data_IF_453873342910
#
_entry.id   IF_453873342910
#
_cell.length_a   1.000
_cell.length_b   1.000
_cell.length_c   1.000
_cell.angle_alpha   90.00
_cell.angle_beta   90.00
_cell.angle_gamma   90.00
#
_symmetry.space_group_name_H-M   'P 1'
#
loop_
_entity.id
_entity.type
_entity.pdbx_description
1 polymer ?
#
# COMPACT_ATOMS: atom_id res chain seq x y z
N UNK A 1 19.68 5.97 -5.18
CA UNK A 1 20.53 5.07 -4.41
C UNK A 1 20.80 5.45 -3.13
N UNK A 2 21.64 6.85 -2.60
CA UNK A 2 21.16 7.32 -1.45
C UNK A 2 20.24 6.88 -0.81
N UNK A 3 18.87 7.70 -0.92
CA UNK A 3 17.54 7.31 -0.02
C UNK A 3 17.96 6.17 0.44
N UNK A 4 18.19 4.85 -0.69
CA UNK A 4 17.63 3.48 -0.38
C UNK A 4 19.15 3.28 0.80
N UNK A 5 20.15 3.66 0.42
CA UNK A 5 21.16 3.63 1.17
C UNK A 5 20.49 3.85 3.06
N UNK A 6 20.55 5.49 2.91
CA UNK A 6 19.71 5.72 4.22
C UNK A 6 19.03 5.18 4.89
N UNK A 7 17.53 4.98 4.68
CA UNK A 7 16.80 4.08 4.52
C UNK A 7 17.24 2.32 5.60
N UNK A 8 18.32 1.84 4.29
CA UNK A 8 18.68 0.62 5.12
C UNK A 8 19.40 0.61 6.07
N UNK A 9 20.36 1.97 6.23
CA UNK A 9 21.27 2.08 7.76
C UNK A 9 20.09 1.89 8.78
N UNK A 10 19.11 2.86 8.79
CA UNK A 10 18.38 3.53 9.61
C UNK A 10 17.29 2.13 9.84
N UNK A 11 17.06 1.14 8.98
CA UNK A 11 16.42 0.01 9.02
C UNK A 11 17.53 -1.28 10.08
N UNK A 12 18.88 -1.08 10.03
CA UNK A 12 19.88 -1.98 10.24
C UNK A 12 19.97 -0.98 11.68
N UNK A 13 20.00 0.23 12.14
CA UNK A 13 20.04 0.51 13.56
C UNK A 13 19.22 0.02 14.03
N UNK A 14 18.18 0.01 13.55
CA UNK A 14 16.78 -0.21 13.98
C UNK A 14 16.62 -1.52 14.96
N UNK A 15 17.13 -2.22 14.12
CA UNK A 15 16.91 -3.98 14.59
C UNK A 15 18.47 -4.17 15.32
N UNK A 16 19.23 -3.54 15.50
CA UNK A 16 20.10 -3.56 16.11
C UNK A 16 19.86 -3.10 17.62
N UNK A 17 19.24 -1.96 17.60
CA UNK A 17 19.24 -1.14 18.74
C UNK A 17 18.16 -1.48 19.61
N UNK A 18 16.56 -2.48 19.06
CA UNK A 18 15.89 -2.77 19.88
C UNK A 18 15.86 -3.68 20.49
N UNK A 19 16.36 -5.23 20.30
CA UNK A 19 17.32 -5.88 21.07
C UNK A 19 17.71 -5.34 22.67
N UNK A 20 18.95 -4.34 22.38
CA UNK A 20 19.43 -4.04 23.05
C UNK A 20 18.52 -2.57 24.22
N UNK A 21 17.76 -1.92 23.56
CA UNK A 21 16.82 -1.09 24.59
C UNK A 21 15.95 -1.78 25.24
N UNK A 22 15.35 -2.52 24.18
CA UNK A 22 14.14 -3.42 24.88
C UNK A 22 14.67 -4.15 26.17
N UNK A 23 15.80 -4.75 26.45
CA UNK A 23 16.30 -5.70 27.36
C UNK A 23 16.54 -4.56 28.66
N UNK A 24 16.94 -3.23 28.68
CA UNK A 24 17.34 -2.09 29.45
C UNK A 24 16.07 -1.42 29.99
N UNK A 25 15.46 -1.08 28.96
CA UNK A 25 13.68 -0.08 29.64
C UNK A 25 12.64 -0.82 28.68
N UNK A 26 12.73 -1.78 28.70
CA UNK A 26 11.22 -2.34 28.17
C UNK A 26 10.84 -1.92 27.06
N UNK A 27 9.45 -2.00 26.66
CA UNK A 27 9.03 -1.52 25.31
C UNK A 27 9.01 0.15 25.46
N UNK A 28 9.17 0.94 26.10
CA UNK A 28 9.48 2.36 25.72
C UNK A 28 11.45 2.18 25.07
N UNK A 29 12.31 1.27 24.97
CA UNK A 29 13.35 0.99 24.15
C UNK A 29 12.82 0.63 23.18
N UNK A 30 12.30 0.08 22.02
CA UNK A 30 11.67 0.22 20.99
C UNK A 30 11.26 1.66 20.16
N UNK A 31 10.67 2.20 21.17
CA UNK A 31 9.89 3.32 20.78
C UNK A 31 11.28 4.43 20.52
N UNK A 32 12.21 4.11 21.40
CA UNK A 32 13.63 5.40 21.34
C UNK A 32 14.53 4.72 20.25
N UNK A 33 14.80 3.51 20.16
CA UNK A 33 15.20 3.04 19.21
C UNK A 33 15.05 3.09 17.62
N UNK A 34 13.64 3.22 17.60
CA UNK A 34 12.76 3.64 16.45
C UNK A 34 12.71 5.08 16.07
N UNK A 35 12.90 5.98 17.50
CA UNK A 35 12.92 7.86 16.93
C UNK A 35 14.50 7.47 16.86
N UNK A 36 15.39 7.23 17.42
CA UNK A 36 16.77 7.15 17.68
C UNK A 36 17.17 7.01 15.61
N UNK A 37 16.82 5.83 15.40
CA UNK A 37 17.05 5.68 13.57
C UNK A 37 16.38 6.49 12.58
N UNK A 38 15.48 6.60 12.82
CA UNK A 38 14.48 8.15 12.15
C UNK A 38 15.50 9.36 12.25
N UNK A 39 15.74 9.64 13.32
CA UNK A 39 16.89 11.01 13.81
C UNK A 39 17.77 10.81 12.54
N UNK A 40 18.98 10.05 13.17
CA UNK A 40 19.96 9.87 11.92
C UNK A 40 19.74 9.39 10.77
N UNK A 41 18.52 8.97 9.75
CA UNK A 41 18.21 8.65 9.01
C UNK A 41 18.03 10.34 8.37
N UNK A 42 17.04 10.94 8.70
CA UNK A 42 17.23 12.59 8.62
C UNK A 42 17.89 13.10 8.72
N UNK A 43 19.37 13.17 9.24
CA UNK A 43 20.64 13.84 9.26
C UNK A 43 21.20 13.52 8.21
N UNK A 44 21.56 12.05 8.17
CA UNK A 44 21.98 11.77 6.74
C UNK A 44 21.45 12.46 5.64
N UNK A 45 19.87 12.04 5.18
CA UNK A 45 19.09 13.04 4.44
C UNK A 45 19.85 14.39 4.12
N UNK A 46 19.67 15.36 5.59
CA UNK A 46 19.82 16.55 5.12
C UNK A 46 21.56 17.13 4.85
N UNK A 47 22.39 16.06 5.22
CA UNK A 47 23.70 16.04 5.16
C UNK A 47 23.86 15.99 3.16
N UNK A 48 23.27 15.21 2.97
CA UNK A 48 23.09 14.93 1.50
C UNK A 48 23.06 15.42 0.63
N UNK A 49 21.58 16.66 0.58
CA UNK A 49 21.06 17.34 -0.09
C UNK A 49 21.81 18.26 -0.16
N UNK A 50 22.40 18.68 1.13
CA UNK A 50 23.29 20.20 1.33
C UNK A 50 24.10 19.91 0.62
N UNK A 51 25.52 18.67 0.39
CA UNK A 51 26.45 17.94 -0.09
C UNK A 51 26.21 18.55 -1.94
N UNK A 52 25.13 17.96 -2.20
CA UNK A 52 25.02 17.66 -3.60
C UNK A 52 24.06 19.09 -4.09
N UNK A 53 23.88 19.89 -3.29
CA UNK A 53 23.38 21.21 -3.71
C UNK A 53 21.75 20.73 -4.62
N UNK A 54 21.62 19.65 -4.64
CA UNK A 54 19.98 19.26 -5.31
C UNK A 54 18.96 20.62 -5.11
N UNK A 55 19.02 21.24 -3.92
CA UNK A 55 18.60 21.80 -3.25
C UNK A 55 19.26 23.46 -2.58
N UNK A 56 18.59 24.76 -2.99
CA UNK A 56 19.01 25.40 -2.16
C UNK A 56 17.50 25.83 -1.05
N UNK A 57 18.13 25.33 0.47
CA UNK A 57 16.99 25.70 1.60
C UNK A 57 17.54 27.35 1.57
N UNK A 58 16.22 28.09 1.24
CA UNK A 58 16.45 29.20 2.17
C UNK A 58 15.12 29.93 2.11
N UNK A 59 14.38 29.59 3.69
CA UNK A 59 13.47 30.69 4.40
C UNK A 59 12.66 31.58 3.44
N UNK A 60 13.53 32.07 3.26
CA UNK A 60 12.53 33.66 1.62
C UNK A 60 12.21 32.88 0.61
N UNK A 61 12.28 31.49 0.42
CA UNK A 61 11.29 30.71 -0.83
C UNK A 61 10.08 30.12 -0.07
N UNK A 62 9.41 31.11 1.21
CA UNK A 62 7.90 30.35 1.58
C UNK A 62 7.35 31.24 1.22
N UNK A 63 6.42 30.52 0.16
CA UNK A 63 5.25 31.47 -0.44
C UNK A 63 3.82 30.87 0.27
N UNK A 64 3.40 31.94 0.71
CA UNK A 64 1.75 31.39 1.47
C UNK A 64 0.97 30.84 0.17
N UNK A 65 1.12 31.77 -0.91
CA UNK A 65 0.07 31.29 -1.55
C UNK A 65 0.26 29.86 -1.83
N UNK A 66 1.34 29.30 -1.85
CA UNK A 66 1.56 27.74 -2.42
C UNK A 66 0.69 26.87 -1.30
N UNK A 67 0.61 27.37 0.30
CA UNK A 67 0.15 26.65 1.40
C UNK A 67 -1.29 25.99 0.89
N UNK A 68 -2.42 26.59 -0.11
CA UNK A 68 -3.62 26.61 0.06
C UNK A 68 -3.39 25.24 -1.18
N UNK A 69 -2.86 25.26 -2.54
CA UNK A 69 -2.75 24.06 -3.51
C UNK A 69 -2.28 23.31 -2.78
N UNK A 70 -1.00 23.37 -1.79
CA UNK A 70 -0.28 22.29 -1.20
C UNK A 70 -1.44 21.53 0.07
N UNK A 71 -2.55 21.54 0.71
CA UNK A 71 -3.31 21.10 1.38
C UNK A 71 -4.39 20.57 0.63
N UNK A 72 -4.93 21.55 -0.68
CA UNK A 72 -5.92 20.77 -1.72
C UNK A 72 -5.27 19.34 -2.20
N UNK A 73 -4.07 19.35 -2.36
CA UNK A 73 -3.59 17.75 -2.70
C UNK A 73 -3.53 17.05 -1.26
N UNK A 74 -2.93 17.42 -0.08
CA UNK A 74 -2.30 16.50 0.81
C UNK A 74 -3.71 15.83 1.19
N UNK A 75 -4.80 16.81 1.76
CA UNK A 75 -5.99 16.51 2.26
C UNK A 75 -6.46 14.87 1.87
N UNK A 76 -6.67 14.89 0.55
CA UNK A 76 -7.04 13.88 -0.39
C UNK A 76 -6.05 12.49 -0.01
N UNK A 77 -4.93 12.81 -0.10
CA UNK A 77 -3.62 11.76 0.00
C UNK A 77 -3.58 11.31 1.53
N UNK A 78 -4.14 11.87 2.67
CA UNK A 78 -4.01 11.64 3.75
C UNK A 78 -5.59 10.51 4.21
N UNK A 79 -6.64 11.06 4.13
CA UNK A 79 -7.71 10.29 3.89
C UNK A 79 -7.49 8.71 2.77
N UNK A 80 -7.19 9.16 1.62
CA UNK A 80 -6.60 7.86 0.90
C UNK A 80 -5.77 7.08 1.70
N UNK A 81 -4.90 7.43 2.41
CA UNK A 81 -3.85 6.49 2.99
C UNK A 81 -4.42 5.98 4.33
N UNK A 82 -5.87 6.42 4.94
CA UNK A 82 -6.45 5.87 5.80
C UNK A 82 -7.41 5.18 6.06
N UNK A 83 -7.60 4.86 4.72
CA UNK A 83 -9.35 4.03 4.26
C UNK A 83 -8.37 2.59 4.61
N UNK A 84 -7.53 1.97 3.69
CA UNK A 84 -7.50 0.42 4.17
C UNK A 84 -7.21 0.23 5.81
N UNK A 85 -6.79 0.73 6.63
CA UNK A 85 -7.06 0.96 7.65
C UNK A 85 -8.65 0.46 8.78
N UNK A 86 -9.19 1.46 8.16
CA UNK A 86 -10.43 1.34 8.26
C UNK A 86 -11.35 0.14 7.75
N UNK A 87 -11.09 -0.06 6.45
CA UNK A 87 -11.72 -1.21 6.07
C UNK A 87 -10.96 -2.37 6.68
N UNK A 88 -9.46 -2.46 7.22
CA UNK A 88 -9.24 -3.67 7.70
C UNK A 88 -9.35 -4.12 9.26
N UNK A 89 -9.91 -3.05 9.44
CA UNK A 89 -10.67 -2.89 11.21
C UNK A 89 -11.83 -3.46 10.74
N UNK A 90 -12.58 -2.72 10.31
CA UNK A 90 -13.86 -3.79 9.80
C UNK A 90 -13.97 -4.91 9.87
N UNK A 91 -13.23 -5.41 8.76
CA UNK A 91 -12.65 -6.97 8.02
C UNK A 91 -12.48 -7.71 9.36
N UNK A 92 -11.52 -7.43 10.53
CA UNK A 92 -11.35 -8.11 11.51
C UNK A 92 -12.68 -8.03 12.27
N UNK A 93 -13.31 -7.12 12.68
CA UNK A 93 -14.44 -7.14 13.66
C UNK A 93 -15.37 -8.50 13.39
N UNK A 94 -15.63 -8.27 11.74
CA UNK A 94 -16.30 -9.63 11.26
C UNK A 94 -15.85 -10.87 11.71
N UNK A 95 -14.69 -11.26 11.13
CA UNK A 95 -13.92 -12.60 11.10
C UNK A 95 -14.08 -12.66 12.35
N UNK A 96 -13.77 -12.01 13.47
CA UNK A 96 -14.01 -12.26 15.01
C UNK A 96 -14.63 -13.03 15.70
N UNK A 97 -16.14 -12.53 14.83
CA UNK A 97 -16.71 -13.43 15.38
C UNK A 97 -17.13 -15.28 14.96
N UNK A 98 -16.54 -15.59 13.86
CA UNK A 98 -15.90 -16.88 13.80
C UNK A 98 -15.12 -17.24 14.23
N UNK A 99 -14.55 -16.98 15.42
CA UNK A 99 -13.86 -17.69 17.23
C UNK A 99 -12.05 -17.08 16.41
N UNK A 100 -11.80 -17.74 17.12
CA UNK A 100 -10.26 -17.53 17.66
C UNK A 100 -9.05 -18.20 16.75
N UNK A 101 -9.57 -19.37 15.79
CA UNK A 101 -9.07 -20.01 14.93
C UNK A 101 -8.87 -18.98 13.24
N UNK A 102 -10.11 -18.11 13.57
CA UNK A 102 -10.53 -17.32 12.51
C UNK A 102 -9.69 -15.84 12.13
N UNK A 103 -9.70 -15.98 13.73
CA UNK A 103 -9.14 -13.89 13.76
C UNK A 103 -7.15 -14.32 13.76
N UNK A 104 -6.86 -15.29 14.33
CA UNK A 104 -5.86 -16.04 13.97
C UNK A 104 -5.15 -16.05 12.19
N UNK A 105 -6.05 -16.70 12.02
CA UNK A 105 -5.71 -17.12 10.41
C UNK A 105 -5.73 -15.65 9.71
N UNK A 106 -6.38 -14.76 10.05
CA UNK A 106 -6.64 -13.23 9.31
C UNK A 106 -5.31 -12.71 9.68
N UNK A 107 -5.05 -12.67 10.62
CA UNK A 107 -4.09 -11.66 11.28
C UNK A 107 -2.80 -12.13 10.53
N UNK A 108 -2.63 -13.71 10.41
CA UNK A 108 -1.10 -14.65 9.55
C UNK A 108 -1.35 -14.07 8.44
N UNK A 109 -2.46 -14.16 8.03
CA UNK A 109 -2.58 -13.68 6.38
C UNK A 109 -2.32 -12.27 5.92
N UNK A 110 -2.52 -11.53 7.21
CA UNK A 110 -2.16 -9.82 6.27
C UNK A 110 -0.98 -9.71 7.03
N UNK A 111 0.38 -10.18 7.97
CA UNK A 111 1.48 -10.38 7.85
C UNK A 111 2.05 -11.24 6.18
N UNK A 112 1.38 -11.82 5.81
CA UNK A 112 2.07 -12.69 4.33
C UNK A 112 1.41 -11.73 3.44
N UNK A 113 0.29 -10.74 3.64
CA UNK A 113 -0.12 -9.82 2.31
C UNK A 113 0.82 -8.67 2.30
N UNK A 114 1.03 -8.59 3.59
CA UNK A 114 2.46 -7.19 3.44
C UNK A 114 3.68 -7.14 2.24
N UNK A 115 3.85 -8.34 2.26
CA UNK A 115 4.68 -8.67 1.37
C UNK A 115 4.32 -9.00 -0.14
N UNK A 116 3.05 -9.03 -0.09
CA UNK A 116 2.58 -8.71 -1.77
C UNK A 116 2.14 -7.07 -2.17
N UNK A 117 1.96 -6.83 -0.91
CA UNK A 117 1.52 -4.98 -1.02
C UNK A 117 2.51 -4.47 -1.46
N UNK A 118 4.06 -4.61 -0.95
CA UNK A 118 4.84 -4.15 -0.97
C UNK A 118 5.38 -3.33 -2.29
N UNK A 119 5.74 -4.44 -3.79
CA UNK A 119 5.91 -4.36 -4.78
C UNK A 119 4.68 -3.44 -5.67
N UNK A 120 3.25 -3.56 -5.45
CA UNK A 120 2.40 -2.78 -5.50
C UNK A 120 2.48 -0.86 -4.96
N UNK A 121 2.50 -1.02 -4.02
CA UNK A 121 2.92 0.45 -3.17
C UNK A 121 3.98 0.87 -3.79
N UNK A 122 4.97 0.10 -3.92
CA UNK A 122 6.48 0.88 -4.77
C UNK A 122 6.71 1.61 -5.83
N UNK A 123 5.34 0.48 -6.99
CA UNK A 123 4.86 0.93 -8.08
C UNK A 123 4.08 2.20 -8.20
N UNK A 124 3.11 2.36 -7.32
CA UNK A 124 2.10 3.84 -6.56
C UNK A 124 3.22 5.14 -6.56
N UNK A 125 4.08 4.85 -5.82
CA UNK A 125 4.94 6.17 -5.43
C UNK A 125 6.06 6.52 -6.77
N UNK A 126 6.39 5.60 -7.40
CA UNK A 126 7.15 5.71 -8.88
C UNK A 126 6.46 6.50 -9.58
N UNK A 127 5.00 5.90 -9.65
CA UNK A 127 4.42 6.42 -10.72
C UNK A 127 4.02 7.95 -10.29
N UNK A 128 3.75 8.47 -8.96
CA UNK A 128 3.32 9.08 -8.63
C UNK A 128 4.26 10.55 -9.15
N UNK A 129 5.26 10.37 -8.56
CA UNK A 129 6.61 11.01 -9.04
C UNK A 129 6.95 11.45 -10.50
N UNK A 130 7.29 9.92 -11.14
CA UNK A 130 7.53 10.25 -12.48
C UNK A 130 6.71 10.96 -13.56
N UNK A 131 5.21 10.52 -13.51
CA UNK A 131 3.75 11.30 -14.11
C UNK A 131 3.88 12.40 -13.37
N UNK A 132 3.95 13.15 -12.62
CA UNK A 132 4.28 14.25 -11.85
C UNK A 132 5.45 14.98 -12.62
N UNK A 133 6.57 14.56 -12.89
CA UNK A 133 7.64 15.13 -13.52
C UNK A 133 7.46 15.05 -15.25
N UNK A 134 6.74 14.30 -15.44
CA UNK A 134 6.28 13.97 -16.91
C UNK A 134 5.23 15.25 -17.50
N UNK A 135 4.63 15.07 -16.34
CA UNK A 135 3.36 15.84 -16.68
C UNK A 135 3.94 17.66 -16.54
N UNK A 136 4.90 18.07 -15.98
CA UNK A 136 5.55 19.06 -15.39
C UNK A 136 6.32 20.03 -16.82
N UNK A 137 6.67 18.41 -17.44
CA UNK A 137 7.73 18.52 -18.54
C UNK A 137 6.62 18.20 -19.89
N UNK A 138 5.35 18.65 -20.19
CA UNK A 138 4.69 18.37 -21.10
C UNK A 138 4.69 16.90 -21.92
N UNK A 139 5.63 16.41 -21.42
CA UNK A 139 5.96 14.37 -21.84
C UNK A 139 4.39 13.31 -21.35
N UNK A 140 3.55 13.64 -22.68
CA UNK A 140 2.51 12.72 -21.77
C UNK A 140 2.48 11.71 -22.38
N UNK A 141 3.10 11.39 -23.44
CA UNK A 141 4.00 10.40 -24.23
C UNK A 141 4.65 9.16 -23.40
N UNK A 142 5.55 9.86 -22.79
CA UNK A 142 6.72 9.25 -21.47
C UNK A 142 5.99 8.82 -20.41
N UNK A 143 4.86 9.45 -19.36
CA UNK A 143 3.88 9.39 -18.51
C UNK A 143 3.36 7.60 -19.28
N UNK A 144 2.84 7.37 -20.55
CA UNK A 144 1.64 6.27 -20.80
C UNK A 144 2.86 5.19 -21.05
N UNK A 145 4.12 5.25 -21.44
CA UNK A 145 4.92 4.35 -21.25
C UNK A 145 5.56 4.28 -20.01
N UNK A 146 5.58 4.88 -18.78
CA UNK A 146 5.66 4.28 -17.58
C UNK A 146 4.79 3.32 -17.10
N UNK A 147 3.07 3.87 -17.31
CA UNK A 147 2.28 3.47 -16.54
C UNK A 147 2.26 2.14 -17.38
N UNK A 148 2.44 1.60 -18.84
CA UNK A 148 2.46 0.62 -19.62
C UNK A 148 3.76 -0.29 -19.09
N UNK A 149 4.83 0.10 -18.79
CA UNK A 149 6.25 -0.44 -18.29
C UNK A 149 5.70 -1.18 -16.61
N UNK A 150 5.23 -0.30 -16.06
CA UNK A 150 4.39 -0.25 -14.67
C UNK A 150 3.21 -1.40 -14.25
N UNK A 151 2.66 -1.90 -15.35
CA UNK A 151 1.22 -2.34 -15.35
C UNK A 151 2.53 -3.97 -15.78
N UNK A 152 3.05 -3.98 -16.66
CA UNK A 152 3.75 -4.76 -17.58
C UNK A 152 4.60 -6.00 -16.05
N UNK A 153 5.38 -4.70 -15.64
CA UNK A 153 5.90 -5.51 -14.94
C UNK A 153 5.78 -5.89 -13.25
N UNK A 154 4.86 -4.92 -13.05
CA UNK A 154 4.02 -5.40 -11.63
C UNK A 154 3.03 -6.17 -11.78
N UNK A 155 2.47 -6.26 -13.01
CA UNK A 155 1.53 -7.83 -13.10
C UNK A 155 2.40 -9.03 -13.12
N UNK A 156 3.90 -8.59 -13.99
CA UNK A 156 4.45 -10.30 -13.65
C UNK A 156 4.85 -10.90 -12.40
N UNK A 157 5.42 -9.60 -11.47
CA UNK A 157 6.27 -9.83 -10.06
C UNK A 157 4.72 -10.25 -9.41
N UNK A 158 3.64 -9.68 -9.44
CA UNK A 158 2.66 -10.14 -8.68
C UNK A 158 2.32 -11.48 -9.20
N UNK A 159 1.82 -11.66 -10.12
CA UNK A 159 1.80 -13.03 -10.35
C UNK A 159 2.82 -14.42 -10.32
N UNK A 160 3.80 -13.56 -10.09
CA UNK A 160 5.06 -14.75 -9.18
C UNK A 160 4.90 -14.64 -8.08
N UNK A 161 4.64 -13.66 -7.57
CA UNK A 161 4.67 -14.10 -5.89
C UNK A 161 3.31 -14.60 -5.29
N UNK A 162 2.32 -13.70 -5.77
CA UNK A 162 0.96 -14.59 -5.90
C UNK A 162 1.00 -16.26 -6.17
N UNK A 163 1.77 -16.79 -6.88
CA UNK A 163 1.82 -17.81 -6.80
C UNK A 163 2.64 -18.82 -6.45
N UNK A 164 3.77 -18.65 -5.58
CA UNK A 164 4.42 -18.89 -4.43
C UNK A 164 3.57 -18.82 -3.23
N UNK A 165 2.97 -17.65 -2.82
CA UNK A 165 2.21 -17.62 -1.55
C UNK A 165 0.95 -18.99 -1.82
N UNK A 166 0.11 -19.33 -2.76
CA UNK A 166 -0.70 -20.01 -2.58
C UNK A 166 0.35 -21.24 -2.68
N UNK A 167 1.34 -21.50 -3.07
CA UNK A 167 1.70 -23.08 -3.41
C UNK A 167 2.03 -23.15 -1.84
N UNK A 168 2.85 -21.99 -1.36
CA UNK A 168 3.79 -23.09 0.44
C UNK A 168 2.79 -21.80 1.19
N UNK A 169 1.33 -21.46 1.09
CA UNK A 169 0.94 -20.66 2.20
C UNK A 169 0.62 -21.59 3.62
N UNK A 170 0.08 -22.62 3.43
CA UNK A 170 0.13 -23.71 4.66
C UNK A 170 1.59 -24.07 5.54
N UNK A 171 2.29 -23.46 4.92
CA UNK A 171 3.74 -24.07 5.16
C UNK A 171 4.27 -22.22 5.90
N UNK A 172 3.60 -21.54 5.00
CA UNK A 172 4.43 -20.21 5.68
C UNK A 172 3.35 -19.80 7.07
N UNK A 173 2.11 -20.50 6.70
CA UNK A 173 1.40 -20.05 7.89
C UNK A 173 2.04 -20.96 9.30
N UNK A 174 2.34 -21.27 8.97
CA UNK A 174 3.15 -22.63 10.18
C UNK A 174 4.46 -22.00 10.66
N UNK A 175 5.23 -20.44 10.28
CA UNK A 175 6.15 -20.02 10.70
C UNK A 175 5.64 -18.90 11.73
N UNK A 176 4.29 -18.75 11.28
CA UNK A 176 3.63 -17.96 12.18
C UNK A 176 3.21 -18.61 13.73
N UNK A 177 1.92 -19.92 13.45
CA UNK A 177 1.22 -20.54 14.57
C UNK A 177 1.50 -21.84 13.70
N UNK A 178 1.54 -22.88 15.20
CA UNK A 178 1.82 -24.21 15.16
C UNK A 178 0.22 -24.33 15.12
N UNK A 179 -0.77 -24.54 14.10
CA UNK A 179 -2.18 -25.10 14.24
C UNK A 179 -2.32 -25.11 12.96
N UNK A 180 -2.93 -26.14 12.75
CA UNK A 180 -3.66 -27.10 11.43
C UNK A 180 -5.04 -26.03 11.05
N UNK A 181 -5.42 -25.64 11.85
CA UNK A 181 -6.96 -25.26 11.80
C UNK A 181 -6.55 -23.57 10.77
N UNK A 182 -5.53 -22.93 11.68
CA UNK A 182 -4.67 -21.91 11.28
C UNK A 182 -4.41 -21.46 9.80
N UNK A 183 -3.52 -22.89 9.41
CA UNK A 183 -2.80 -22.77 8.03
C UNK A 183 -3.91 -23.34 7.46
N UNK A 184 -5.35 -24.38 7.27
CA UNK A 184 -6.13 -24.27 6.74
C UNK A 184 -6.87 -23.44 6.08
N UNK A 185 -7.43 -21.72 7.14
CA UNK A 185 -7.87 -20.50 6.65
C UNK A 185 -7.22 -19.92 6.20
N UNK A 186 -6.02 -19.73 6.35
CA UNK A 186 -4.66 -19.15 5.65
C UNK A 186 -4.66 -19.21 3.81
N UNK A 187 -4.62 -20.64 3.71
CA UNK A 187 -4.57 -21.72 2.71
C UNK A 187 -5.60 -20.78 1.75
N UNK A 188 -6.91 -20.96 2.37
CA UNK A 188 -8.28 -21.37 2.02
C UNK A 188 -8.40 -19.35 1.36
N UNK A 189 -7.90 -18.65 1.90
CA UNK A 189 -7.58 -17.28 2.02
C UNK A 189 -6.97 -16.72 0.74
N UNK A 190 -5.75 -17.40 0.76
CA UNK A 190 -4.79 -17.26 -0.48
C UNK A 190 -5.17 -17.84 -1.90
N UNK A 191 -6.11 -18.96 -1.46
CA UNK A 191 -6.84 -19.86 -3.05
C UNK A 191 -7.59 -18.75 -3.75
N UNK A 192 -8.62 -18.04 -2.88
CA UNK A 192 -9.36 -16.84 -3.44
C UNK A 192 -8.72 -15.55 -3.39
N UNK A 193 -8.14 -15.09 -3.01
CA UNK A 193 -8.10 -13.91 -2.82
C UNK A 193 -6.57 -13.34 -4.03
N UNK A 194 -5.64 -14.21 -4.14
CA UNK A 194 -4.65 -14.34 -4.37
C UNK A 194 -4.67 -13.96 -6.23
N UNK A 195 -5.27 -13.40 -6.86
CA UNK A 195 -5.69 -12.93 -7.97
C UNK A 195 -5.79 -11.48 -7.75
N UNK A 196 -6.19 -11.48 -7.02
CA UNK A 196 -6.88 -9.98 -6.74
C UNK A 196 -5.64 -9.09 -6.37
N UNK A 197 -4.25 -9.31 -5.96
CA UNK A 197 -3.09 -8.90 -5.82
C UNK A 197 -2.75 -8.07 -6.98
N UNK A 198 -3.02 -9.25 -8.45
CA UNK A 198 -2.27 -8.66 -9.32
C UNK A 198 -3.35 -7.69 -9.76
N UNK A 199 -4.58 -7.12 -9.36
CA UNK A 199 -6.14 -6.86 -9.40
C UNK A 199 -5.29 -5.42 -8.93
N UNK A 200 -5.30 -5.65 -7.62
CA UNK A 200 -4.68 -4.48 -6.53
C UNK A 200 -3.36 -3.68 -7.43
N UNK A 201 -2.05 -5.23 -8.22
CA UNK A 201 -1.00 -4.24 -8.61
C UNK A 201 -1.20 -2.84 -9.60
N UNK A 202 -2.62 -3.33 -10.14
CA UNK A 202 -3.40 -2.67 -11.52
C UNK A 202 -3.66 -1.22 -11.04
N UNK A 203 -5.16 -1.31 -10.13
CA UNK A 203 -4.93 -0.39 -9.48
C UNK A 203 -4.11 0.56 -8.80
N UNK A 204 -3.07 -0.07 -8.17
CA UNK A 204 -2.38 0.75 -7.54
C UNK A 204 -1.64 1.29 -8.65
N UNK A 205 -1.07 1.01 -9.49
CA UNK A 205 -0.15 1.52 -10.45
C UNK A 205 -1.44 3.16 -11.47
N UNK A 206 -2.47 2.83 -11.32
CA UNK A 206 -3.43 3.38 -11.71
C UNK A 206 -3.50 4.98 -10.54
N UNK A 207 -3.68 4.46 -9.52
CA UNK A 207 -3.99 5.28 -8.16
C UNK A 207 -2.48 6.45 -8.55
N UNK A 208 -1.64 6.00 -8.68
CA UNK A 208 -0.30 6.20 -8.39
C UNK A 208 0.01 7.68 -9.65
N UNK A 209 -0.73 7.09 -11.09
CA UNK A 209 -0.52 8.14 -12.07
C UNK A 209 -1.71 8.86 -12.10
N UNK A 210 -2.83 8.92 -11.31
CA UNK A 210 -3.62 9.66 -10.90
C UNK A 210 -3.64 11.19 -10.52
N UNK A 211 -2.44 10.72 -9.09
CA UNK A 211 -1.98 11.11 -8.08
C UNK A 211 -1.00 12.03 -8.86
N UNK A 212 0.12 11.29 -9.93
CA UNK A 212 1.13 12.45 -10.41
C UNK A 212 0.40 13.38 -11.59
N UNK A 213 -0.81 12.73 -11.60
CA UNK A 213 -1.11 13.89 -12.97
C UNK A 213 -2.13 15.29 -12.12
N UNK A 214 -1.65 15.21 -10.54
CA UNK A 214 -2.53 16.22 -10.05
C UNK A 214 -4.26 15.79 -9.65
N UNK A 215 -4.47 14.71 -9.22
CA UNK A 215 -5.83 14.35 -8.95
C UNK A 215 -6.11 13.65 -7.82
N UNK A 216 -5.63 13.61 -6.81
CA UNK A 216 -5.22 13.15 -5.77
C UNK A 216 -6.93 12.77 -5.11
N UNK A 217 -7.74 13.76 -5.29
CA UNK A 217 -9.14 13.40 -5.14
C UNK A 217 -10.14 12.63 -5.94
N UNK A 218 -9.40 12.37 -7.43
CA UNK A 218 -10.39 11.25 -8.12
C UNK A 218 -9.65 9.78 -7.27
N UNK A 219 -7.96 9.64 -6.96
CA UNK A 219 -7.82 8.49 -6.35
C UNK A 219 -8.55 7.65 -4.88
N UNK A 220 -8.65 9.37 -4.05
CA UNK A 220 -9.76 8.86 -2.79
C UNK A 220 -10.75 8.47 -3.09
N UNK A 221 -11.65 9.04 -3.90
CA UNK A 221 -13.44 8.91 -4.04
C UNK A 221 -13.03 7.43 -4.88
N UNK A 222 -12.22 6.64 -5.51
CA UNK A 222 -12.08 5.23 -5.79
C UNK A 222 -12.33 4.70 -4.96
N UNK A 223 -11.15 5.06 -4.04
CA UNK A 223 -10.70 4.08 -2.72
C UNK A 223 -11.60 4.21 -1.61
N UNK A 224 -12.57 5.05 -1.53
CA UNK A 224 -13.39 5.33 -0.63
C UNK A 224 -15.22 3.85 -1.33
N UNK A 225 -15.17 4.33 -3.13
CA UNK A 225 -15.93 3.57 -3.40
C UNK A 225 -15.72 1.82 -3.55
N UNK A 226 -14.80 0.95 -3.46
CA UNK A 226 -14.15 -0.02 -3.79
C UNK A 226 -13.66 -0.14 -2.22
N UNK A 227 -13.54 0.43 -1.48
CA UNK A 227 -13.00 -0.26 -0.04
C UNK A 227 -13.86 -0.20 1.03
N UNK A 228 -14.74 1.31 0.93
CA UNK A 228 -16.55 1.14 2.16
C UNK A 228 -17.18 1.28 1.38
N UNK A 229 -17.62 2.05 0.42
CA UNK A 229 -19.21 1.84 -0.60
C UNK A 229 -19.30 0.00 -0.80
N UNK A 230 -18.45 -1.10 -1.30
CA UNK A 230 -18.53 -1.94 -1.72
C UNK A 230 -17.85 -3.20 -1.15
N UNK A 231 -16.96 -3.43 -0.63
CA UNK A 231 -16.06 -4.36 -0.07
C UNK A 231 -17.13 -4.56 1.91
N UNK A 232 -17.24 -3.39 2.34
CA UNK A 232 -17.65 -3.51 3.47
C UNK A 232 -19.13 -3.93 3.71
N UNK A 233 -20.00 -3.27 2.81
CA UNK A 233 -21.28 -3.86 2.40
C UNK A 233 -21.35 -5.39 2.33
N UNK A 234 -20.39 -5.87 1.12
CA UNK A 234 -20.73 -6.87 0.88
C UNK A 234 -20.37 -7.79 1.60
N UNK A 235 -19.03 -7.62 2.40
CA UNK A 235 -18.43 -8.61 3.27
C UNK A 235 -19.55 -8.90 4.61
N UNK A 236 -20.13 -8.23 4.79
CA UNK A 236 -21.57 -7.92 5.57
C UNK A 236 -22.66 -9.29 5.05
N UNK A 237 -22.97 -8.40 3.62
CA UNK A 237 -23.98 -9.31 3.34
C UNK A 237 -23.50 -11.14 3.06
N UNK A 238 -22.42 -11.27 2.59
CA UNK A 238 -22.13 -12.57 2.72
C UNK A 238 -22.49 -13.36 3.90
N UNK A 239 -21.29 -12.77 5.00
CA UNK A 239 -21.17 -13.17 6.54
C UNK A 239 -23.23 -13.77 6.74
N UNK A 240 -23.84 -12.95 6.48
CA UNK A 240 -24.96 -12.74 7.02
C UNK A 240 -25.89 -14.44 6.26
N UNK A 241 -25.25 -14.44 4.84
CA UNK A 241 -25.97 -15.28 3.97
C UNK A 241 -25.82 -16.79 4.70
N UNK A 242 -25.15 -17.20 5.33
CA UNK A 242 -24.23 -18.33 5.82
C UNK A 242 -23.07 -18.21 5.26
N UNK A 243 -22.95 -18.14 4.04
CA UNK A 243 -21.54 -18.32 3.42
C UNK A 243 -19.89 -18.63 4.27
N UNK A 244 -19.86 -18.93 5.80
CA UNK A 244 -18.84 -19.00 6.34
C UNK A 244 -17.90 -17.79 6.34
N UNK A 245 -16.60 -17.87 6.47
CA UNK A 245 -15.03 -17.02 6.22
C UNK A 245 -15.26 -16.69 4.73
N UNK A 246 -15.65 -17.72 3.36
CA UNK A 246 -15.45 -18.00 2.82
C UNK A 246 -16.33 -16.78 1.77
N UNK A 247 -17.42 -16.62 2.54
CA UNK A 247 -17.92 -15.14 1.78
C UNK A 247 -17.25 -13.89 1.96
N UNK A 248 -16.71 -13.67 3.36
CA UNK A 248 -15.73 -12.61 3.59
C UNK A 248 -14.72 -12.14 2.23
N UNK A 249 -14.15 -13.54 2.07
CA UNK A 249 -12.79 -13.47 0.91
C UNK A 249 -13.18 -13.26 -0.51
N UNK A 250 -14.47 -13.53 -0.77
CA UNK A 250 -15.07 -13.47 -1.79
C UNK A 250 -15.35 -12.00 -2.09
N UNK A 251 -15.64 -11.10 -0.63
CA UNK A 251 -15.70 -9.83 -1.10
C UNK A 251 -14.76 -8.99 -1.29
N UNK A 252 -13.64 -9.57 -0.50
CA UNK A 252 -12.51 -8.59 -0.28
C UNK A 252 -12.40 -9.14 -2.51
N UNK A 253 -12.64 -9.99 -2.81
CA UNK A 253 -11.43 -10.44 -3.95
C UNK A 253 -12.29 -9.38 -5.29
N UNK A 254 -14.10 -9.57 -5.28
CA UNK A 254 -14.76 -8.79 -5.68
C UNK A 254 -14.13 -7.30 -5.66
N UNK A 255 -14.24 -6.84 -4.34
CA UNK A 255 -13.53 -5.41 -4.52
C UNK A 255 -12.35 -4.92 -5.41
N UNK A 256 -11.45 -5.76 -5.33
CA UNK A 256 -10.22 -5.81 -5.92
C UNK A 256 -10.82 -5.66 -7.55
N UNK A 257 -11.80 -6.51 -8.16
CA UNK A 257 -12.32 -6.57 -9.91
C UNK A 257 -12.69 -5.20 -9.60
N UNK A 258 -13.54 -4.84 -8.94
CA UNK A 258 -14.17 -3.37 -8.86
C UNK A 258 -13.30 -2.10 -9.00
N UNK A 259 -12.65 -2.56 -8.31
CA UNK A 259 -11.27 -1.45 -8.13
C UNK A 259 -10.19 -1.50 -9.04
N UNK A 260 -9.88 -2.62 -10.12
CA UNK A 260 -9.18 -2.97 -10.71
C UNK A 260 -10.30 -1.69 -12.06
N UNK A 261 -11.12 -2.15 -12.57
CA UNK A 261 -12.03 -1.68 -13.45
C UNK A 261 -12.20 -0.17 -13.43
N UNK A 262 -12.68 0.41 -11.83
CA UNK A 262 -13.15 1.38 -11.94
C UNK A 262 -12.13 2.73 -11.95
N UNK A 263 -10.33 2.07 -11.72
CA UNK A 263 -9.07 2.99 -11.86
C UNK A 263 -8.42 2.64 -13.31
N UNK A 264 -8.69 1.81 -13.80
CA UNK A 264 -8.34 1.95 -15.35
C UNK A 264 -9.26 3.00 -16.51
N UNK A 265 -10.33 2.91 -15.99
CA UNK A 265 -11.89 3.50 -16.79
C UNK A 265 -11.05 4.73 -16.46
N UNK A 266 -11.01 5.27 -15.18
CA UNK A 266 -10.74 6.70 -14.50
C UNK A 266 -9.45 7.65 -15.25
N UNK A 267 -8.19 6.77 -15.28
CA UNK A 267 -6.98 6.96 -15.43
C UNK A 267 -7.19 6.53 -17.43
N UNK A 268 -7.64 6.01 -17.74
CA UNK A 268 -7.67 6.68 -19.41
C UNK A 268 -9.02 7.71 -19.85
N UNK A 269 -9.39 8.13 -19.25
CA UNK A 269 -10.37 9.11 -18.83
C UNK A 269 -9.57 10.71 -18.77
N UNK A 270 -8.94 10.37 -17.57
CA UNK A 270 -7.57 11.73 -17.08
C UNK A 270 -7.11 12.01 -17.85
N UNK A 271 -6.24 10.76 -18.75
CA UNK A 271 -5.01 11.29 -19.87
C UNK A 271 -5.12 11.49 -20.70
N UNK A 272 -6.52 11.40 -21.50
CA UNK A 272 -7.24 11.58 -22.64
C UNK A 272 -7.67 13.33 -22.77
N UNK A 273 -7.95 13.60 -21.27
CA UNK A 273 -8.31 15.26 -21.15
C UNK A 273 -7.22 16.08 -21.51
N UNK A 274 -6.29 15.69 -21.36
CA UNK A 274 -4.70 16.17 -20.88
C UNK A 274 -3.83 16.27 -22.02
N UNK A 275 -4.71 15.33 -23.46
CA UNK A 275 -4.04 15.56 -25.10
C UNK A 275 -4.67 16.50 -25.72
N UNK A 276 -5.83 17.07 -25.19
CA UNK A 276 -6.51 18.07 -25.68
C UNK A 276 -6.15 19.80 -25.23
#
# INVERSE_FOLDING_TARGET
>A
MFQAVAMLVSTLLNAILDPILIKIIGFHGAAIATLTSQIICLIFMCIYISKKKLFKFALSDFDKLEIMPLIKNAVPSVIQQSIPAISTTFLTALVSGYGISAIAGYGVTGKLETILFYPAMALNMVLTSIVGQCIGGKRIDRAKDYLKLSLKYGSITLIILSLIIIVFSKQLAGLFVASENVAVIVNQYFTIVSIGYVLYTITSCCLGTLNGLGKPTRSMILMIFYYIVIRIPLAYIFASLGSDLTGIWFAILISHIIACIASVVCVIGSMKIKES
#
